data_IF_137194538150
#
_entry.id   IF_137194538150
#
_cell.length_a   1.000
_cell.length_b   1.000
_cell.length_c   1.000
_cell.angle_alpha   90.00
_cell.angle_beta   90.00
_cell.angle_gamma   90.00
#
_symmetry.space_group_name_H-M   'P 1'
#
loop_
_entity.id
_entity.type
_entity.pdbx_description
1 polymer ?
#
# COMPACT_ATOMS: atom_id res chain seq x y z
N UNK A 1 -35.38 -6.05 5.35
CA UNK A 1 -34.30 -5.66 6.27
C UNK A 1 -32.59 -5.24 5.79
N UNK A 2 -31.95 -6.26 5.33
CA UNK A 2 -30.83 -6.29 4.78
C UNK A 2 -30.67 -4.94 3.59
N UNK A 3 -32.08 -4.89 2.84
CA UNK A 3 -31.92 -3.98 2.30
C UNK A 3 -31.66 -2.23 2.40
N UNK A 4 -32.39 -1.90 3.86
CA UNK A 4 -32.13 -1.06 4.23
C UNK A 4 -31.11 -0.68 5.23
N UNK A 5 -30.64 -1.72 5.86
CA UNK A 5 -29.22 -1.77 6.55
C UNK A 5 -28.01 -1.16 5.45
N UNK A 6 -28.17 -2.27 4.13
CA UNK A 6 -27.42 -1.79 3.21
C UNK A 6 -27.62 -0.09 2.80
N UNK A 7 -28.36 0.33 2.20
CA UNK A 7 -28.57 1.75 2.15
C UNK A 7 -28.31 2.76 3.52
N UNK A 8 -28.50 2.17 4.61
CA UNK A 8 -27.99 3.12 5.59
C UNK A 8 -26.58 3.34 6.18
N UNK A 9 -26.05 1.91 5.55
CA UNK A 9 -24.31 1.85 5.94
C UNK A 9 -23.69 2.51 4.15
N UNK A 10 -24.52 2.88 3.16
CA UNK A 10 -24.24 3.49 2.05
C UNK A 10 -23.69 2.15 0.96
N UNK A 11 -23.62 1.04 1.33
CA UNK A 11 -23.46 -0.16 0.09
C UNK A 11 -23.98 -0.45 -1.00
N UNK A 12 -24.01 -0.39 -2.20
CA UNK A 12 -24.05 -0.50 -3.03
C UNK A 12 -23.70 -2.04 -3.92
N UNK A 13 -24.18 -2.82 -3.51
CA UNK A 13 -24.00 -4.57 -3.87
C UNK A 13 -25.08 -5.21 -3.69
N UNK A 14 -25.15 -6.19 -3.98
CA UNK A 14 -25.97 -7.76 -3.58
C UNK A 14 -26.59 -7.84 -2.37
N UNK A 15 -27.67 -7.67 -2.12
CA UNK A 15 -28.04 -7.96 -1.10
C UNK A 15 -27.99 -9.74 -0.43
N UNK A 16 -27.88 -10.66 -1.35
CA UNK A 16 -27.86 -11.70 -1.18
C UNK A 16 -26.61 -12.33 -0.44
N UNK A 17 -25.16 -11.43 -0.35
CA UNK A 17 -24.35 -11.64 -0.15
C UNK A 17 -24.43 -10.80 1.31
N UNK A 18 -25.18 -10.73 1.82
CA UNK A 18 -25.38 -10.03 3.02
C UNK A 18 -26.58 -10.98 3.96
N UNK A 19 -26.21 -11.39 5.40
CA UNK A 19 -26.96 -11.96 6.14
C UNK A 19 -27.28 -10.69 7.39
N UNK A 20 -28.32 -11.00 8.62
CA UNK A 20 -28.43 -10.18 9.79
C UNK A 20 -28.01 -11.32 11.14
N UNK A 21 -27.00 -10.71 11.62
CA UNK A 21 -26.74 -11.82 13.13
C UNK A 21 -27.39 -10.70 14.38
N UNK A 22 -27.82 -11.98 15.53
CA UNK A 22 -28.09 -11.32 16.64
C UNK A 22 -27.15 -11.24 17.46
N UNK A 23 -26.35 -10.19 18.15
CA UNK A 23 -25.62 -10.23 19.23
C UNK A 23 -25.63 -10.84 20.55
N UNK A 24 -26.69 -11.28 20.59
CA UNK A 24 -27.33 -11.36 21.83
C UNK A 24 -27.70 -13.79 21.93
N UNK A 25 -28.15 -13.66 20.47
CA UNK A 25 -28.22 -15.00 20.02
C UNK A 25 -27.72 -16.27 20.53
N UNK A 26 -28.21 -17.58 20.83
CA UNK A 26 -27.50 -18.60 21.22
C UNK A 26 -27.62 -19.68 19.86
N UNK A 27 -26.31 -20.18 19.32
CA UNK A 27 -25.29 -19.56 19.66
C UNK A 27 -24.69 -18.34 19.64
N UNK A 28 -23.64 -17.30 19.94
CA UNK A 28 -23.25 -16.34 19.57
C UNK A 28 -23.27 -15.94 18.36
N UNK A 29 -23.88 -14.52 18.10
CA UNK A 29 -23.94 -14.44 16.81
C UNK A 29 -24.74 -14.83 15.69
N UNK A 30 -26.02 -15.32 16.32
CA UNK A 30 -26.82 -16.64 15.53
C UNK A 30 -27.64 -15.55 14.61
N UNK A 31 -27.65 -16.21 13.80
CA UNK A 31 -28.16 -15.69 11.66
C UNK A 31 -29.90 -15.59 12.25
N UNK A 32 -30.59 -14.37 12.30
CA UNK A 32 -31.56 -13.55 11.96
C UNK A 32 -32.60 -14.21 10.97
N UNK A 33 -33.35 -15.29 11.49
CA UNK A 33 -34.68 -15.59 9.77
C UNK A 33 -35.23 -14.46 9.42
N UNK A 34 -35.87 -14.20 8.38
CA UNK A 34 -36.36 -13.15 7.17
C UNK A 34 -37.69 -13.09 7.66
N UNK A 35 -38.19 -14.51 8.80
CA UNK A 35 -39.59 -14.17 8.90
C UNK A 35 -39.56 -13.95 10.85
N UNK A 36 -40.68 -12.29 11.11
CA UNK A 36 -40.51 -11.95 11.83
C UNK A 36 -39.46 -11.38 12.45
N UNK A 37 -38.14 -10.57 12.03
CA UNK A 37 -36.80 -10.69 12.28
C UNK A 37 -36.30 -9.96 13.39
N UNK A 38 -37.79 -9.11 13.91
CA UNK A 38 -36.92 -8.56 15.04
C UNK A 38 -37.58 -8.25 16.29
N UNK A 39 -38.92 -9.56 16.52
CA UNK A 39 -39.58 -10.30 17.28
C UNK A 39 -38.88 -11.47 17.79
N UNK A 40 -37.79 -12.19 16.78
CA UNK A 40 -37.22 -13.27 17.31
C UNK A 40 -35.42 -13.06 17.63
N UNK A 41 -35.03 -11.19 17.89
CA UNK A 41 -33.95 -11.17 18.63
C UNK A 41 -33.84 -11.27 20.28
N UNK A 42 -32.82 -11.93 20.46
CA UNK A 42 -32.42 -12.63 21.70
C UNK A 42 -32.81 -11.08 22.80
N UNK A 43 -33.53 -11.45 23.93
CA UNK A 43 -33.55 -10.32 25.32
C UNK A 43 -32.46 -10.46 25.87
N UNK A 44 -31.76 -9.68 26.22
CA UNK A 44 -30.74 -9.68 26.96
C UNK A 44 -30.83 -8.77 28.13
N UNK A 45 -31.24 -9.16 29.64
CA UNK A 45 -31.55 -8.55 31.11
C UNK A 45 -30.35 -6.88 30.68
N UNK A 46 -31.00 -5.93 30.85
CA UNK A 46 -30.11 -4.36 31.30
C UNK A 46 -29.02 -4.23 29.39
N UNK A 47 -29.91 -4.83 28.65
CA UNK A 47 -29.09 -5.13 27.15
C UNK A 47 -29.95 -4.31 26.26
N UNK A 48 -29.25 -2.95 25.52
CA UNK A 48 -30.45 -2.89 24.26
C UNK A 48 -30.44 -3.77 23.60
N UNK A 49 -31.17 -4.38 22.24
CA UNK A 49 -31.32 -5.23 21.45
C UNK A 49 -30.21 -4.98 20.07
N UNK A 50 -29.07 -5.73 19.39
CA UNK A 50 -28.16 -5.21 18.87
C UNK A 50 -28.52 -6.45 17.86
N UNK A 51 -27.87 -5.68 16.05
CA UNK A 51 -28.25 -6.62 15.45
C UNK A 51 -26.78 -6.18 14.41
N UNK A 52 -25.99 -7.32 14.09
CA UNK A 52 -24.37 -7.47 13.04
C UNK A 52 -25.18 -7.74 11.55
N UNK A 53 -24.57 -6.70 10.23
CA UNK A 53 -24.50 -6.79 9.32
C UNK A 53 -23.46 -7.84 8.92
N UNK A 54 -23.49 -8.72 8.32
CA UNK A 54 -22.33 -9.85 7.95
C UNK A 54 -22.20 -10.16 6.68
N UNK A 55 -21.10 -9.82 5.99
CA UNK A 55 -20.83 -10.40 4.68
C UNK A 55 -20.55 -11.89 4.29
N UNK A 56 -21.25 -12.07 3.54
CA UNK A 56 -21.14 -14.01 2.88
C UNK A 56 -21.29 -13.90 1.61
N UNK A 57 -19.51 -13.88 1.15
CA UNK A 57 -19.34 -14.26 -0.27
C UNK A 57 -19.70 -15.22 -0.92
N UNK A 58 -19.89 -14.60 -2.33
CA UNK A 58 -20.83 -15.73 -2.94
C UNK A 58 -20.04 -17.04 -3.55
N UNK A 59 -18.85 -16.65 -3.31
CA UNK A 59 -17.90 -18.16 -2.97
C UNK A 59 -16.88 -17.79 -2.07
N UNK A 60 -16.44 -19.00 -0.89
CA UNK A 60 -15.51 -18.44 0.04
C UNK A 60 -14.44 -18.75 -0.75
N UNK A 61 -14.13 -19.18 -2.07
CA UNK A 61 -12.44 -19.38 -2.06
C UNK A 61 -12.37 -18.94 -3.04
N UNK A 62 -12.73 -18.09 -3.83
CA UNK A 62 -13.11 -17.01 -4.83
C UNK A 62 -13.51 -15.83 -4.66
N UNK A 63 -12.93 -14.85 -5.46
CA UNK A 63 -13.71 -13.72 -5.95
C UNK A 63 -12.98 -12.53 -6.39
N UNK A 64 -13.04 -11.13 -6.39
CA UNK A 64 -12.35 -10.16 -7.43
C UNK A 64 -11.83 -9.13 -6.33
N UNK A 65 -10.56 -8.54 -6.67
CA UNK A 65 -10.30 -7.06 -5.55
C UNK A 65 -10.04 -6.31 -6.49
N UNK A 66 -9.78 -5.06 -6.21
CA UNK A 66 -10.51 -3.98 -7.28
C UNK A 66 -8.61 -3.43 -6.80
N UNK A 67 -7.60 -3.54 -7.82
CA UNK A 67 -6.39 -2.85 -7.94
C UNK A 67 -5.94 -1.50 -9.02
N UNK A 68 -5.99 -0.17 -8.38
CA UNK A 68 -5.76 0.51 -8.32
C UNK A 68 -4.51 1.19 -9.19
N UNK A 69 -4.41 1.93 -10.20
CA UNK A 69 -3.02 2.19 -10.79
C UNK A 69 -2.54 3.08 -9.52
N UNK A 70 -1.60 3.69 -8.76
CA UNK A 70 -0.94 4.53 -8.09
C UNK A 70 -0.71 5.82 -8.79
N UNK A 71 0.46 5.97 -8.77
CA UNK A 71 0.85 7.88 -9.49
C UNK A 71 1.74 7.43 -10.70
N UNK A 72 1.35 6.24 -11.56
CA UNK A 72 1.31 6.11 -12.47
C UNK A 72 0.34 6.02 -13.94
N UNK A 73 0.66 6.69 -14.76
CA UNK A 73 -0.36 7.46 -15.34
C UNK A 73 -0.86 6.26 -16.98
N UNK A 74 -1.38 5.17 -15.93
CA UNK A 74 -2.54 4.45 -16.54
C UNK A 74 -3.75 4.90 -16.52
N UNK A 75 -4.39 5.60 -17.74
CA UNK A 75 -5.72 5.58 -17.73
C UNK A 75 -6.79 5.34 -16.06
N UNK A 76 -6.67 6.38 -15.69
CA UNK A 76 -7.05 6.64 -14.19
C UNK A 76 -8.58 5.42 -13.61
N UNK A 77 -8.14 3.81 -13.98
CA UNK A 77 -9.52 3.12 -13.56
C UNK A 77 -8.71 1.87 -12.90
N UNK A 78 -9.33 1.42 -11.83
CA UNK A 78 -9.21 0.04 -11.18
C UNK A 78 -9.12 -0.61 -12.50
N UNK A 79 -8.48 -2.11 -12.23
CA UNK A 79 -8.43 -3.83 -12.51
C UNK A 79 -8.90 -4.07 -12.12
N UNK A 80 -10.43 -5.19 -12.31
CA UNK A 80 -10.57 -6.12 -11.30
C UNK A 80 -10.21 -7.58 -11.55
N UNK A 81 -9.27 -7.74 -10.68
CA UNK A 81 -8.40 -8.72 -11.04
C UNK A 81 -8.87 -9.98 -9.99
N UNK A 82 -9.58 -11.32 -10.76
CA UNK A 82 -10.17 -12.59 -10.02
C UNK A 82 -8.90 -12.98 -9.01
N UNK A 83 -9.45 -13.29 -7.71
CA UNK A 83 -8.13 -14.06 -6.77
C UNK A 83 -9.05 -15.34 -6.48
N UNK A 84 -8.01 -16.04 -5.67
CA UNK A 84 -8.81 -17.02 -5.04
C UNK A 84 -8.00 -17.31 -3.20
N UNK A 85 -8.70 -18.24 -2.50
CA UNK A 85 -7.91 -18.53 -1.36
C UNK A 85 -6.35 -18.99 -1.41
N UNK A 86 -5.51 -19.30 -2.19
CA UNK A 86 -4.36 -19.64 -2.73
C UNK A 86 -3.85 -18.31 -3.44
N UNK A 87 -4.30 -17.37 -3.91
CA UNK A 87 -3.85 -16.36 -4.92
C UNK A 87 -3.16 -15.17 -4.14
N UNK A 88 -1.53 -15.27 -4.29
CA UNK A 88 -0.49 -14.40 -3.35
C UNK A 88 -0.63 -12.89 -4.11
N UNK A 89 -0.23 -11.88 -3.22
CA UNK A 89 0.20 -10.61 -3.60
C UNK A 89 0.92 -10.36 -4.70
N UNK A 90 2.35 -11.61 -4.98
CA UNK A 90 2.81 -11.63 -6.27
C UNK A 90 2.46 -11.99 -7.38
N UNK A 91 1.08 -12.86 -7.21
CA UNK A 91 0.12 -13.25 -8.11
C UNK A 91 -0.78 -12.11 -8.86
N UNK A 92 -1.49 -11.66 -7.64
CA UNK A 92 -2.16 -9.76 -7.95
C UNK A 92 -1.09 -9.36 -8.64
N UNK A 93 -0.21 -8.65 -8.15
CA UNK A 93 1.28 -8.03 -8.87
C UNK A 93 1.10 -8.69 -10.52
N UNK A 94 1.72 -9.70 -10.42
CA UNK A 94 2.16 -9.92 -11.70
C UNK A 94 0.40 -9.78 -12.88
N UNK A 95 -0.62 -10.24 -12.15
CA UNK A 95 -2.01 -9.86 -12.82
C UNK A 95 -2.12 -8.50 -13.41
N UNK A 96 -2.03 -7.82 -12.29
CA UNK A 96 -2.37 -6.74 -12.56
C UNK A 96 -1.24 -5.58 -13.86
N UNK A 97 -0.30 -6.00 -13.56
CA UNK A 97 0.47 -5.30 -14.61
C UNK A 97 0.69 -5.51 -15.85
N UNK A 98 0.45 -6.83 -15.92
CA UNK A 98 -0.52 -7.59 -17.31
C UNK A 98 -1.55 -7.03 -17.73
N UNK A 99 -2.33 -6.35 -17.24
CA UNK A 99 -3.71 -5.77 -17.32
C UNK A 99 -3.61 -3.97 -17.98
N UNK A 100 -2.35 -3.73 -16.95
CA UNK A 100 -2.04 -2.37 -17.64
C UNK A 100 -1.19 -2.21 -18.56
N UNK A 101 0.01 -3.55 -19.37
CA UNK A 101 0.80 -3.73 -20.24
C UNK A 101 1.50 -3.35 -19.70
N UNK A 102 1.95 -3.82 -18.31
CA UNK A 102 3.19 -3.07 -17.75
C UNK A 102 4.08 -4.14 -18.70
N UNK A 103 5.58 -4.62 -18.27
CA UNK A 103 6.48 -5.65 -17.85
C UNK A 103 6.55 -6.13 -16.75
N UNK A 104 6.36 -7.79 -16.79
CA UNK A 104 6.32 -8.15 -15.64
C UNK A 104 7.45 -8.68 -15.07
N UNK A 105 8.60 -8.77 -15.80
CA UNK A 105 9.76 -9.16 -15.64
C UNK A 105 10.30 -7.94 -14.32
N UNK A 106 9.50 -6.91 -14.15
CA UNK A 106 10.07 -5.42 -13.41
C UNK A 106 9.95 -5.96 -11.68
N UNK A 107 8.73 -6.59 -11.60
CA UNK A 107 7.92 -7.06 -10.72
C UNK A 107 8.43 -6.50 -9.19
N UNK A 108 9.57 -6.73 -8.96
CA UNK A 108 10.56 -6.34 -7.77
C UNK A 108 10.54 -4.81 -7.66
N UNK A 109 9.74 -4.07 -8.45
CA UNK A 109 9.98 -2.66 -8.61
C UNK A 109 8.69 -1.88 -8.41
N UNK A 110 7.65 -2.94 -8.24
CA UNK A 110 6.16 -2.95 -7.73
C UNK A 110 5.96 -3.50 -6.35
N UNK A 111 5.20 -2.71 -5.65
CA UNK A 111 4.35 -3.13 -4.27
C UNK A 111 3.10 -3.00 -4.71
N UNK A 112 2.40 -3.49 -3.85
CA UNK A 112 0.85 -3.75 -3.43
C UNK A 112 0.71 -3.11 -2.19
N UNK A 113 0.04 -2.37 -1.84
CA UNK A 113 -0.88 -1.39 -1.20
C UNK A 113 -1.88 -2.07 -0.39
N UNK A 114 -2.39 -2.11 0.34
CA UNK A 114 -3.82 -2.15 1.04
C UNK A 114 -4.25 -0.20 1.84
N UNK A 115 -5.15 0.13 1.38
CA UNK A 115 -5.24 1.73 1.71
C UNK A 115 -6.77 1.88 2.20
N UNK A 116 -6.71 2.10 3.29
CA UNK A 116 -8.32 2.27 4.31
C UNK A 116 -8.45 3.56 4.85
N UNK A 117 -9.69 4.14 4.79
CA UNK A 117 -10.14 5.16 5.47
C UNK A 117 -11.01 4.99 6.38
N UNK A 118 -9.91 5.55 7.44
CA UNK A 118 -10.66 5.84 9.03
C UNK A 118 -11.15 6.96 9.57
N UNK A 119 -12.18 7.10 9.91
CA UNK A 119 -12.30 8.54 10.65
C UNK A 119 -12.03 9.56 9.75
N UNK A 120 -11.58 9.72 8.50
CA UNK A 120 -10.84 10.75 8.05
C UNK A 120 -9.57 10.98 7.71
N UNK A 121 -9.08 9.38 8.34
CA UNK A 121 -7.52 9.27 7.97
C UNK A 121 -7.58 7.94 6.86
N UNK A 122 -6.19 8.32 5.96
CA UNK A 122 -6.08 7.56 5.01
C UNK A 122 -4.99 6.93 5.60
N UNK A 123 -5.27 5.23 5.81
CA UNK A 123 -4.24 4.62 6.36
C UNK A 123 -3.73 3.52 5.47
N UNK A 124 -2.38 3.77 5.13
CA UNK A 124 -1.82 3.23 3.91
C UNK A 124 -0.89 2.03 4.24
N UNK A 125 -1.00 0.52 4.25
CA UNK A 125 -0.20 -0.49 4.32
C UNK A 125 0.46 -1.43 3.03
N UNK A 126 1.86 -1.55 3.12
CA UNK A 126 2.66 -2.29 2.07
C UNK A 126 1.95 -3.54 2.59
N UNK A 127 1.66 -4.83 1.43
CA UNK A 127 1.24 -5.80 1.69
C UNK A 127 2.73 -6.77 1.18
N UNK A 128 3.08 -8.39 2.05
CA UNK A 128 3.90 -8.79 1.70
C UNK A 128 3.60 -9.17 0.58
N UNK A 129 4.43 -10.16 -0.09
CA UNK A 129 4.58 -10.81 -1.31
C UNK A 129 3.63 -12.14 -1.31
N UNK A 130 3.81 -12.65 -0.41
CA UNK A 130 3.50 -13.85 0.15
C UNK A 130 1.87 -14.01 0.81
N UNK A 131 1.39 -12.91 1.48
CA UNK A 131 -0.33 -12.29 2.00
C UNK A 131 -1.00 -13.04 0.54
N UNK A 132 -2.41 -13.17 1.38
CA UNK A 132 -3.50 -13.74 0.43
C UNK A 132 -4.35 -12.24 0.48
N UNK A 133 -4.52 -11.88 -0.90
CA UNK A 133 -5.30 -10.63 -0.84
C UNK A 133 -6.97 -10.62 -0.31
N UNK A 134 -6.92 -12.32 -0.86
CA UNK A 134 -8.63 -12.05 -0.81
C UNK A 134 -9.06 -12.57 0.95
N UNK A 135 -8.19 -13.39 1.51
CA UNK A 135 -7.82 -14.22 3.21
C UNK A 135 -7.93 -12.13 3.61
N UNK A 136 -7.59 -11.56 3.37
CA UNK A 136 -7.53 -9.85 4.01
C UNK A 136 -8.81 -9.67 3.92
N UNK A 137 -9.59 -9.52 2.57
CA UNK A 137 -10.36 -8.53 2.62
C UNK A 137 -11.73 -9.72 3.16
N UNK A 138 -11.97 -10.85 3.44
CA UNK A 138 -12.84 -11.99 3.90
C UNK A 138 -12.52 -11.30 5.38
N UNK A 139 -11.20 -11.48 6.03
CA UNK A 139 -11.20 -10.94 7.59
C UNK A 139 -11.75 -9.55 7.62
N UNK A 140 -11.36 -8.56 6.69
CA UNK A 140 -11.94 -7.00 7.29
C UNK A 140 -13.22 -7.20 6.99
N UNK A 141 -14.00 -7.60 6.26
CA UNK A 141 -15.41 -8.08 5.66
C UNK A 141 -16.18 -8.81 7.55
N UNK A 142 -15.23 -9.12 7.97
CA UNK A 142 -15.88 -9.94 8.82
C UNK A 142 -15.59 -9.11 10.20
N UNK A 143 -14.69 -7.98 10.26
CA UNK A 143 -14.86 -7.28 11.23
C UNK A 143 -15.50 -6.30 10.60
N UNK A 144 -15.74 -6.05 9.91
CA UNK A 144 -16.63 -4.63 9.38
C UNK A 144 -16.78 -4.43 8.01
N UNK A 145 -18.13 -4.81 7.49
CA UNK A 145 -18.17 -4.41 6.20
C UNK A 145 -18.30 -3.27 5.35
N UNK A 146 -18.18 -2.14 6.82
CA UNK A 146 -17.62 -0.60 6.18
C UNK A 146 -16.81 -0.58 5.70
N UNK A 147 -15.79 -1.24 6.01
CA UNK A 147 -14.18 -1.26 5.94
C UNK A 147 -13.85 -2.04 4.71
N UNK A 148 -14.33 -3.27 4.58
CA UNK A 148 -14.68 -3.78 3.23
C UNK A 148 -14.85 -2.70 2.21
N UNK A 149 -15.84 -2.28 1.98
CA UNK A 149 -15.62 -1.55 1.12
C UNK A 149 -15.07 0.08 0.70
N UNK A 150 -14.16 0.32 1.74
CA UNK A 150 -13.64 2.00 2.00
C UNK A 150 -12.34 0.85 1.69
N UNK A 151 -11.96 -0.46 1.76
CA UNK A 151 -10.48 -0.53 1.54
C UNK A 151 -10.02 -0.86 0.07
N UNK A 152 -8.85 -0.15 -0.39
CA UNK A 152 -8.73 -0.37 -2.01
C UNK A 152 -6.92 -1.04 -2.00
N UNK A 153 -7.13 -1.57 -3.00
CA UNK A 153 -5.53 -1.94 -3.04
C UNK A 153 -4.97 -1.37 -4.71
N UNK A 154 -3.99 -0.65 -4.00
CA UNK A 154 -3.06 -0.15 -4.93
C UNK A 154 -1.71 -0.56 -5.26
N UNK A 155 -1.35 -0.62 -6.84
CA UNK A 155 -0.15 -1.05 -7.06
C UNK A 155 0.47 0.29 -7.56
N UNK A 156 2.04 0.21 -6.57
CA UNK A 156 2.74 1.05 -6.68
C UNK A 156 4.03 0.82 -7.01
N UNK A 157 4.86 2.09 -7.26
CA UNK A 157 6.50 1.81 -7.75
C UNK A 157 7.12 1.94 -6.65
N UNK A 158 7.94 0.92 -6.10
CA UNK A 158 8.42 1.12 -4.69
C UNK A 158 9.51 2.21 -5.24
N UNK A 159 9.56 3.08 -4.27
CA UNK A 159 10.37 4.19 -4.04
C UNK A 159 11.93 3.60 -3.85
N UNK A 160 12.99 3.28 -5.16
CA UNK A 160 14.09 2.53 -5.24
C UNK A 160 15.19 4.15 -4.59
N UNK A 161 15.33 3.85 -3.29
CA UNK A 161 16.41 5.07 -2.66
C UNK A 161 17.44 4.41 -3.99
N UNK A 162 18.39 5.60 -4.14
CA UNK A 162 19.71 5.53 -5.04
C UNK A 162 20.84 4.52 -4.19
N UNK A 163 20.61 4.66 -2.68
CA UNK A 163 21.67 3.95 -2.10
C UNK A 163 21.25 2.64 -2.13
N UNK A 164 19.95 2.00 -2.62
CA UNK A 164 19.89 0.40 -3.11
C UNK A 164 20.72 -0.11 -4.41
N UNK A 165 20.00 1.28 -5.15
CA UNK A 165 21.30 0.84 -6.34
C UNK A 165 22.78 0.68 -6.47
N UNK A 166 23.46 1.36 -5.19
CA UNK A 166 25.09 0.64 -5.78
C UNK A 166 25.55 -0.18 -5.30
N UNK A 167 24.74 -0.88 -4.52
CA UNK A 167 24.22 -2.68 -4.06
C UNK A 167 25.94 -2.41 -3.27
N UNK A 168 26.35 -4.14 -3.37
CA UNK A 168 27.93 -4.47 -2.97
C UNK A 168 28.78 -3.89 -3.33
N UNK A 169 29.08 -3.76 -4.71
CA UNK A 169 30.11 -3.03 -5.22
C UNK A 169 30.52 -1.90 -5.16
N UNK A 170 29.34 -0.95 -4.79
CA UNK A 170 29.72 0.47 -4.21
C UNK A 170 29.70 0.68 -2.65
N UNK A 171 30.30 -0.19 -1.98
CA UNK A 171 29.96 0.21 -0.13
C UNK A 171 30.69 1.58 0.37
N UNK A 172 29.53 2.28 0.60
CA UNK A 172 29.91 3.32 1.10
C UNK A 172 30.08 3.43 2.57
N UNK A 173 30.42 4.47 3.20
CA UNK A 173 30.62 4.69 4.21
C UNK A 173 29.66 5.05 5.38
N UNK A 174 28.80 5.90 4.88
CA UNK A 174 27.56 6.43 5.57
C UNK A 174 26.49 6.86 4.53
N UNK A 175 25.18 7.18 5.32
CA UNK A 175 24.49 7.83 4.69
C UNK A 175 24.18 8.81 5.66
N UNK A 176 24.64 10.09 4.76
CA UNK A 176 24.17 11.69 5.38
C UNK A 176 23.04 11.87 5.96
N UNK A 177 22.61 13.32 6.44
CA UNK A 177 21.30 13.85 6.28
C UNK A 177 20.10 13.06 4.68
N UNK A 178 19.18 12.83 5.02
CA UNK A 178 18.24 12.81 3.93
C UNK A 178 17.20 14.17 4.23
N UNK A 179 17.22 14.98 3.14
CA UNK A 179 16.40 15.73 3.06
C UNK A 179 14.91 15.87 1.86
N UNK A 180 14.23 15.19 2.82
CA UNK A 180 12.71 14.91 1.85
C UNK A 180 12.20 15.89 1.36
N UNK A 181 12.35 16.97 1.79
CA UNK A 181 11.51 18.39 0.70
C UNK A 181 12.50 18.46 -0.17
N UNK A 182 13.45 18.31 -0.70
CA UNK A 182 13.93 18.23 -2.12
C UNK A 182 14.97 17.29 -2.24
N UNK A 183 14.09 15.71 -1.70
CA UNK A 183 14.50 14.77 -2.46
C UNK A 183 15.95 14.22 -2.31
N UNK A 184 16.64 14.64 -2.02
CA UNK A 184 18.19 14.61 -1.65
C UNK A 184 18.67 13.44 -0.68
N UNK A 185 19.73 13.09 -1.14
CA UNK A 185 20.54 12.29 0.22
C UNK A 185 21.99 12.61 -0.10
N UNK A 186 22.69 12.42 0.83
CA UNK A 186 24.14 12.87 1.12
C UNK A 186 24.85 11.19 1.56
N UNK A 187 26.33 10.94 0.43
CA UNK A 187 26.29 9.40 0.58
C UNK A 187 28.18 10.01 0.86
N UNK A 188 28.64 9.27 1.76
CA UNK A 188 30.12 9.70 2.05
C UNK A 188 31.20 8.54 1.80
N UNK A 189 31.78 8.13 0.96
CA UNK A 189 32.82 7.37 0.64
C UNK A 189 34.19 7.13 1.31
N UNK A 190 35.14 6.69 2.04
CA UNK A 190 36.66 6.47 2.36
C UNK A 190 37.17 5.80 1.27
N UNK A 191 36.69 5.47 0.10
CA UNK A 191 37.32 5.28 -1.11
C UNK A 191 36.93 6.25 -2.49
N UNK A 192 37.97 6.99 -2.64
CA UNK A 192 37.68 7.70 -3.85
C UNK A 192 37.47 7.11 -5.23
N UNK A 193 38.24 5.97 -5.39
CA UNK A 193 37.75 5.40 -6.56
C UNK A 193 36.68 4.48 -7.03
N UNK A 194 36.23 4.47 -5.39
CA UNK A 194 34.25 3.58 -5.36
C UNK A 194 33.53 4.93 -5.68
N UNK A 195 34.03 5.90 -4.47
CA UNK A 195 32.81 7.31 -4.87
C UNK A 195 32.98 7.48 -6.72
N UNK A 196 34.20 7.88 -7.45
CA UNK A 196 34.14 7.68 -8.75
C UNK A 196 33.12 6.97 -9.27
N UNK A 197 33.65 5.55 -8.85
CA UNK A 197 32.85 4.83 -10.04
C UNK A 197 31.32 4.43 -9.36
N UNK A 198 30.56 4.93 -8.72
CA UNK A 198 29.34 4.75 -7.73
C UNK A 198 28.87 6.24 -8.60
N UNK A 199 29.19 7.20 -8.57
CA UNK A 199 28.96 8.73 -9.12
C UNK A 199 28.54 8.35 -10.82
N UNK A 200 29.72 7.80 -11.33
CA UNK A 200 29.10 7.40 -12.97
C UNK A 200 28.00 6.56 -13.20
N UNK A 201 27.97 5.45 -12.65
CA UNK A 201 26.90 4.73 -12.54
C UNK A 201 25.40 5.42 -12.07
N UNK A 202 25.35 6.50 -11.25
CA UNK A 202 23.84 7.22 -10.82
C UNK A 202 23.96 8.12 -11.42
N UNK A 203 24.63 8.53 -11.94
CA UNK A 203 24.29 9.59 -13.21
C UNK A 203 24.48 9.34 -14.02
N UNK A 204 24.44 7.76 -14.77
CA UNK A 204 23.51 7.01 -16.31
C UNK A 204 22.56 6.56 -15.41
N UNK A 205 21.51 6.71 -14.34
CA UNK A 205 20.60 5.57 -13.72
C UNK A 205 19.70 6.78 -13.77
N UNK A 206 18.67 6.02 -14.22
CA UNK A 206 17.24 6.84 -14.56
C UNK A 206 16.51 6.47 -13.31
N UNK A 207 15.53 7.45 -12.83
CA UNK A 207 14.53 7.21 -12.26
C UNK A 207 13.03 8.40 -12.07
N UNK A 208 12.29 7.02 -12.40
CA UNK A 208 11.03 8.13 -12.75
C UNK A 208 10.91 8.59 -14.13
N UNK A 209 11.54 8.08 -15.19
CA UNK A 209 12.11 8.66 -16.07
C UNK A 209 12.75 9.77 -15.78
N UNK A 210 13.60 10.33 -15.16
CA UNK A 210 14.25 11.71 -14.72
C UNK A 210 15.74 11.26 -14.54
N UNK A 211 16.78 12.09 -14.80
CA UNK A 211 18.35 11.27 -14.86
C UNK A 211 18.68 11.82 -12.91
N UNK A 212 19.08 11.50 -12.14
CA UNK A 212 19.83 11.71 -10.92
C UNK A 212 20.12 12.67 -11.27
N UNK A 213 20.12 13.50 -10.49
CA UNK A 213 21.47 14.92 -10.10
C UNK A 213 22.15 14.31 -9.44
N UNK A 214 23.53 13.82 -9.64
CA UNK A 214 24.63 13.23 -8.70
C UNK A 214 24.94 14.61 -9.07
N UNK A 215 26.35 14.56 -7.74
CA UNK A 215 26.99 15.84 -7.26
C UNK A 215 28.37 15.28 -6.42
N UNK A 216 29.94 14.98 -7.11
CA UNK A 216 30.63 14.65 -6.36
C UNK A 216 31.27 16.34 -5.55
N UNK A 217 31.40 16.26 -4.06
CA UNK A 217 32.00 16.81 -3.73
C UNK A 217 32.97 17.02 -2.95
N UNK A 218 33.90 17.59 -2.59
CA UNK A 218 35.30 17.49 -2.07
C UNK A 218 34.86 17.83 -0.71
N UNK A 219 35.16 16.59 -0.05
CA UNK A 219 35.17 16.59 1.82
C UNK A 219 36.47 17.34 1.82
N UNK A 220 36.40 18.94 2.31
CA UNK A 220 37.27 20.10 2.44
C UNK A 220 37.45 19.55 4.21
N UNK A 221 38.75 19.51 4.53
CA UNK A 221 39.31 19.57 5.36
C UNK A 221 39.36 20.88 6.04
N UNK A 222 38.68 20.89 7.29
CA UNK A 222 39.18 22.73 7.72
C UNK A 222 40.35 22.76 7.78
N UNK A 223 41.62 21.83 8.45
CA UNK A 223 43.13 21.96 8.57
C UNK A 223 43.62 22.62 6.98
N UNK A 224 42.92 21.79 5.97
CA UNK A 224 43.57 22.22 4.64
C UNK A 224 43.62 23.65 4.24
N UNK A 225 42.20 23.96 4.63
CA UNK A 225 41.96 26.04 4.17
C UNK A 225 42.96 26.83 4.83
N UNK A 226 43.70 27.57 3.49
CA UNK A 226 44.69 28.23 4.49
C UNK A 226 44.17 29.47 5.09
N UNK A 227 45.19 29.78 5.98
CA UNK A 227 44.20 30.87 7.02
C UNK A 227 44.35 32.34 5.96
N UNK A 228 43.32 33.23 5.70
CA UNK A 228 42.56 34.05 5.79
C UNK A 228 42.22 33.78 4.30
N UNK A 229 41.30 32.48 4.03
CA UNK A 229 40.77 32.05 2.87
C UNK A 229 38.83 32.67 3.17
N UNK A 230 38.59 33.36 2.79
CA UNK A 230 37.26 34.08 2.89
C UNK A 230 36.18 33.10 2.13
N UNK A 231 35.55 32.25 2.52
CA UNK A 231 34.81 31.28 1.98
C UNK A 231 33.24 32.11 1.15
N UNK A 232 33.41 32.33 -0.40
CA UNK A 232 32.81 33.03 -1.04
C UNK A 232 31.35 32.36 -1.00
N UNK A 233 30.27 32.76 -0.08
CA UNK A 233 28.51 31.86 -0.24
C UNK A 233 28.11 32.09 -1.74
N UNK A 234 28.38 32.04 -2.54
CA UNK A 234 27.25 32.30 -4.33
C UNK A 234 25.96 31.09 -3.22
N UNK A 235 24.87 31.99 -2.74
CA UNK A 235 23.74 31.96 -2.80
C UNK A 235 23.87 31.52 -4.28
N UNK A 236 22.82 30.34 -4.22
CA UNK A 236 22.41 30.10 -5.29
C UNK A 236 20.46 30.05 -5.01
N UNK A 237 19.85 31.43 -5.50
CA UNK A 237 18.42 31.24 -6.12
C UNK A 237 17.84 30.14 -6.68
#
# INVERSE_FOLDING_TARGET
MICAALRAFHISDDPKHYYLTDVYGDPPEKEIEEFMPVQSLTRKEGKRPAILLRYRPPDSDSGTVKVYPGKFRAADTHRVIPVTSDTSVEDVMAATLTEFGLDTSDINKYRLSEVTLDRGSVHERAMDNQEGPWELLKNIARESVRQKELTRFYLQKKKMFPVQILGKPYKFRQIGPIYYEYGSLIITYDNADIAVKAFYMLRETCYEDKNLLVLLLPNIIPEMIPEGTRLVSHNLC
#
